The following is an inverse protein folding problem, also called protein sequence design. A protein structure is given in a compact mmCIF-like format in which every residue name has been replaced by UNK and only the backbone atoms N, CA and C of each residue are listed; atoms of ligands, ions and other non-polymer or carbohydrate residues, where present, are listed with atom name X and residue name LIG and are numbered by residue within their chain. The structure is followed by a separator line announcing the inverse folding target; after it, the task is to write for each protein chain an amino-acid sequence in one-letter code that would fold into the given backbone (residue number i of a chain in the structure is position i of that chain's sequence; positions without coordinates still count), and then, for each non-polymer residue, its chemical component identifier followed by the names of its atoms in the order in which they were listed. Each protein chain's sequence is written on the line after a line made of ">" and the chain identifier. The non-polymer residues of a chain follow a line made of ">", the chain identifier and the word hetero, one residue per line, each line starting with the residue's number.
data_IF_604417380832
#
_entry.id   IF_604417380832
#
_cell.length_a   1.000
_cell.length_b   1.000
_cell.length_c   1.000
_cell.angle_alpha   90.00
_cell.angle_beta   90.00
_cell.angle_gamma   90.00
#
_symmetry.space_group_name_H-M   'P 1'
#
loop_
_entity.id
_entity.type
_entity.pdbx_description
1 polymer ?
#
# COMPACT_ATOMS: atom_id res chain seq x y z
N UNK A 1 12.32 -17.06 -21.48
CA UNK A 1 12.06 -16.15 -20.91
C UNK A 1 12.46 -14.85 -21.91
N UNK A 2 11.26 -14.15 -21.73
CA UNK A 2 11.07 -13.11 -22.60
C UNK A 2 12.16 -12.09 -21.96
N UNK A 3 12.38 -10.92 -23.46
CA UNK A 3 13.52 -10.05 -23.08
C UNK A 3 13.25 -8.38 -23.34
N UNK A 4 12.55 -7.58 -22.55
CA UNK A 4 12.41 -6.56 -22.98
C UNK A 4 13.22 -5.43 -22.63
N UNK A 5 13.47 -4.67 -24.28
CA UNK A 5 14.31 -3.45 -23.73
C UNK A 5 13.72 -2.17 -24.64
N UNK A 6 14.27 -0.85 -24.42
CA UNK A 6 14.15 0.38 -24.57
C UNK A 6 12.44 0.63 -24.40
N UNK A 7 11.66 0.99 -25.27
CA UNK A 7 10.47 1.48 -24.77
C UNK A 7 9.70 0.59 -24.26
N UNK A 8 9.42 -0.65 -24.67
CA UNK A 8 8.93 -1.66 -23.79
C UNK A 8 9.28 -1.77 -22.75
N UNK A 9 10.62 -1.86 -22.34
CA UNK A 9 10.80 -2.14 -20.88
C UNK A 9 10.30 -0.71 -20.20
N UNK A 10 10.79 0.69 -20.96
CA UNK A 10 10.13 1.55 -19.81
C UNK A 10 8.55 1.83 -20.07
N UNK A 11 7.95 0.86 -20.57
CA UNK A 11 6.18 0.79 -20.80
C UNK A 11 5.58 -0.07 -18.99
N UNK A 12 6.51 -0.94 -19.29
CA UNK A 12 6.43 -1.76 -18.16
C UNK A 12 7.07 -1.44 -16.63
N UNK A 13 8.40 -0.99 -16.65
CA UNK A 13 8.79 -0.31 -15.10
C UNK A 13 7.52 1.10 -15.04
N UNK A 14 7.33 2.04 -15.74
CA UNK A 14 5.39 2.47 -15.62
C UNK A 14 4.99 1.87 -15.06
N UNK A 15 3.91 0.89 -15.35
CA UNK A 15 3.34 -0.05 -15.41
C UNK A 15 3.27 -0.40 -13.79
N UNK A 16 4.31 -0.85 -13.59
CA UNK A 16 4.99 -1.54 -12.19
C UNK A 16 5.10 -0.28 -11.16
N UNK A 17 5.65 1.09 -11.68
CA UNK A 17 5.31 1.97 -10.67
C UNK A 17 4.30 2.22 -10.29
N UNK A 18 3.36 2.37 -11.51
CA UNK A 18 2.23 3.04 -11.47
C UNK A 18 1.21 2.31 -9.89
N UNK A 19 1.21 0.72 -10.37
CA UNK A 19 0.62 -0.58 -9.65
C UNK A 19 1.03 -0.43 -8.48
N UNK A 20 2.39 0.23 -8.43
CA UNK A 20 2.96 0.65 -6.77
C UNK A 20 2.67 1.62 -6.16
N UNK A 21 2.23 3.11 -7.23
CA UNK A 21 1.52 3.91 -6.30
C UNK A 21 0.03 3.70 -6.06
N UNK A 22 -0.80 3.43 -6.99
CA UNK A 22 -2.35 3.01 -6.75
C UNK A 22 -2.47 1.85 -5.59
N UNK A 23 -1.57 1.00 -5.08
CA UNK A 23 -1.33 0.21 -4.63
C UNK A 23 -1.21 1.09 -2.79
N UNK A 24 -0.31 1.45 -2.65
CA UNK A 24 -0.17 2.43 -1.27
C UNK A 24 -0.94 3.18 -1.68
N UNK A 25 -1.64 3.99 -2.23
CA UNK A 25 -2.75 4.79 -2.15
C UNK A 25 -4.00 4.35 -1.44
N UNK A 26 -4.32 2.90 -1.95
CA UNK A 26 -5.14 2.26 -1.37
C UNK A 26 -4.96 1.81 0.03
N UNK A 27 -3.87 1.75 0.39
CA UNK A 27 -3.29 1.60 1.94
C UNK A 27 -3.39 2.81 2.85
N UNK A 28 -3.24 3.94 2.11
CA UNK A 28 -3.37 5.23 2.69
C UNK A 28 -4.95 4.88 2.85
N UNK A 29 -5.73 4.97 2.33
CA UNK A 29 -7.01 4.97 2.29
C UNK A 29 -7.76 3.49 3.37
N UNK A 30 -6.78 2.59 4.07
CA UNK A 30 -7.23 1.72 4.92
C UNK A 30 -7.36 0.62 4.19
N UNK A 31 -6.86 -0.08 3.11
CA UNK A 31 -7.07 -1.13 2.30
C UNK A 31 -5.37 -1.94 2.54
N UNK A 32 -5.33 -2.66 3.45
CA UNK A 32 -4.02 -3.17 3.15
C UNK A 32 -3.67 -4.01 2.13
N UNK A 33 -2.52 -4.24 1.87
CA UNK A 33 -1.73 -4.99 0.77
C UNK A 33 -2.31 -6.49 0.78
N UNK A 34 -2.49 -7.65 1.95
CA UNK A 34 -3.07 -8.49 1.67
C UNK A 34 -4.33 -8.59 1.23
N UNK A 35 -5.39 -7.68 1.84
CA UNK A 35 -6.53 -7.43 1.41
C UNK A 35 -6.69 -7.40 0.12
N UNK A 36 -5.68 -6.21 -1.10
CA UNK A 36 -6.25 -5.59 -2.21
C UNK A 36 -5.30 -6.91 -3.34
N UNK A 37 -4.28 -8.14 -2.58
CA UNK A 37 -4.04 -9.04 -3.36
C UNK A 37 -4.94 -10.34 -3.36
N UNK A 38 -6.00 -10.08 -2.01
CA UNK A 38 -6.53 -11.49 -2.06
C UNK A 38 -7.35 -10.98 -2.98
N UNK A 39 -8.21 -9.41 -3.08
CA UNK A 39 -8.88 -9.69 -4.44
C UNK A 39 -8.84 -9.38 -5.51
N UNK A 40 -7.40 -9.59 -6.22
CA UNK A 40 -6.98 -9.46 -7.33
C UNK A 40 -6.79 -11.03 -7.33
N UNK A 41 -6.06 -11.66 -6.43
CA UNK A 41 -5.79 -13.04 -6.50
C UNK A 41 -7.09 -13.90 -6.84
N UNK A 42 -8.49 -13.78 -6.52
CA UNK A 42 -9.65 -13.75 -6.76
C UNK A 42 -10.40 -13.19 -7.71
N UNK A 43 -9.76 -12.46 -9.23
CA UNK A 43 -10.34 -11.89 -9.87
C UNK A 43 -11.33 -10.83 -9.62
N UNK A 44 -11.60 -10.33 -8.08
CA UNK A 44 -12.66 -9.19 -8.47
C UNK A 44 -12.43 -7.74 -9.33
N UNK A 45 -13.19 -7.80 -10.07
CA UNK A 45 -12.87 -7.18 -11.35
C UNK A 45 -13.57 -5.34 -11.32
N UNK A 46 -15.19 -5.95 -10.60
CA UNK A 46 -16.37 -4.51 -10.10
C UNK A 46 -17.42 -5.18 -9.71
N UNK A 47 -18.25 -4.71 -9.49
CA UNK A 47 -19.98 -4.91 -8.93
C UNK A 47 -20.28 -6.18 -9.19
N UNK A 48 -20.40 -7.03 -10.66
CA UNK A 48 -20.69 -8.03 -10.26
C UNK A 48 -20.51 -9.01 -9.51
N UNK A 49 -19.01 -9.07 -9.03
CA UNK A 49 -18.44 -9.94 -8.43
C UNK A 49 -19.12 -9.92 -7.32
N UNK A 50 -19.40 -8.71 -6.69
CA UNK A 50 -20.02 -8.74 -5.13
C UNK A 50 -21.62 -8.88 -5.35
N UNK A 51 -21.97 -9.15 -6.57
CA UNK A 51 -23.46 -10.02 -6.67
C UNK A 51 -23.40 -11.32 -5.91
N UNK A 52 -22.33 -12.38 -6.32
CA UNK A 52 -21.58 -13.60 -6.02
C UNK A 52 -21.80 -13.93 -4.90
N UNK A 53 -22.63 -14.43 -4.03
CA UNK A 53 -21.93 -14.78 -2.58
C UNK A 53 -20.93 -15.71 -2.28
N UNK A 54 -20.88 -17.03 -3.43
CA UNK A 54 -19.86 -18.09 -3.93
C UNK A 54 -18.39 -17.67 -3.51
N UNK A 55 -18.59 -16.64 -4.57
CA UNK A 55 -16.88 -15.76 -4.85
C UNK A 55 -16.92 -14.96 -3.40
N UNK A 56 -17.83 -14.22 -2.74
CA UNK A 56 -17.58 -13.77 -1.64
C UNK A 56 -17.39 -14.32 -0.32
N UNK A 57 -17.69 -15.58 -0.46
CA UNK A 57 -17.48 -16.95 0.46
C UNK A 57 -16.26 -17.38 0.26
N UNK A 58 -15.56 -17.54 -0.66
CA UNK A 58 -13.89 -17.89 -1.09
C UNK A 58 -12.79 -16.97 -0.55
N UNK A 59 -13.64 -15.92 -0.75
CA UNK A 59 -12.36 -14.48 0.07
C UNK A 59 -12.75 -14.53 1.36
N UNK A 60 -13.68 -14.70 1.82
CA UNK A 60 -14.11 -15.02 3.02
C UNK A 60 -12.99 -16.09 3.93
N UNK A 61 -13.28 -16.60 3.38
CA UNK A 61 -12.95 -18.32 3.82
C UNK A 61 -11.49 -18.01 3.39
N UNK A 62 -10.78 -17.64 2.44
CA UNK A 62 -9.18 -17.10 1.90
C UNK A 62 -8.52 -16.51 2.58
N UNK A 63 -8.92 -15.29 3.65
CA UNK A 63 -8.96 -14.66 4.87
C UNK A 63 -8.73 -15.21 6.21
N UNK A 64 -9.89 -16.07 6.37
CA UNK A 64 -9.60 -16.91 7.72
C UNK A 64 -8.67 -18.01 8.00
N UNK A 65 -8.48 -18.44 6.24
CA UNK A 65 -7.07 -19.33 6.57
C UNK A 65 -5.54 -18.80 6.97
N UNK A 66 -5.88 -17.08 6.25
CA UNK A 66 -4.84 -16.45 7.19
C UNK A 66 -4.84 -15.89 8.36
N UNK A 67 -5.92 -15.91 9.59
CA UNK A 67 -6.03 -15.93 10.38
C UNK A 67 -6.57 -14.37 10.90
N UNK A 68 -7.12 -13.81 9.64
CA UNK A 68 -8.03 -12.22 9.41
C UNK A 68 -8.62 -12.56 9.68
N UNK A 69 -9.29 -12.05 10.76
CA UNK A 69 -11.15 -11.63 10.86
C UNK A 69 -11.77 -10.55 9.96
N UNK A 70 -12.41 -11.42 9.39
CA UNK A 70 -13.48 -10.88 8.61
C UNK A 70 -15.11 -10.81 8.65
N UNK A 71 -15.93 -10.43 8.72
CA UNK A 71 -17.56 -10.59 8.46
C UNK A 71 -18.74 -10.40 6.72
N UNK A 72 -18.84 -11.20 6.44
CA UNK A 72 -19.59 -11.10 5.38
C UNK A 72 -21.17 -10.61 5.72
N UNK A 73 -21.65 -9.69 4.87
CA UNK A 73 -23.23 -8.97 5.15
C UNK A 73 -23.15 -8.86 3.67
N UNK A 74 -24.74 -8.49 3.47
CA UNK A 74 -25.32 -8.09 2.52
C UNK A 74 -26.09 -6.22 2.82
N UNK A 75 -25.57 -5.90 2.24
CA UNK A 75 -26.19 -4.82 1.50
C UNK A 75 -27.76 -4.59 0.83
N UNK A 76 -28.79 -4.34 1.85
CA UNK A 76 -30.27 -4.64 1.30
C UNK A 76 -30.51 -3.20 0.35
N UNK A 77 -29.50 -2.11 -0.05
CA UNK A 77 -30.33 -1.13 -0.53
C UNK A 77 -29.71 -1.39 -2.25
N UNK A 78 -28.50 -2.06 -1.77
CA UNK A 78 -27.96 -2.20 -3.30
C UNK A 78 -28.06 -3.94 -3.97
N UNK A 79 -28.07 -4.46 -3.12
CA UNK A 79 -28.36 -6.23 -2.86
C UNK A 79 -26.92 -6.84 -2.68
N UNK A 80 -26.00 -6.11 -2.72
CA UNK A 80 -24.70 -6.56 -2.86
C UNK A 80 -24.11 -6.96 -1.41
N UNK A 81 -23.22 -8.40 -1.70
CA UNK A 81 -22.35 -8.57 -0.54
C UNK A 81 -21.47 -7.73 -0.13
N UNK A 82 -20.95 -7.75 1.03
CA UNK A 82 -20.12 -6.52 1.53
C UNK A 82 -18.73 -7.69 2.74
N UNK A 83 -17.96 -7.22 2.77
CA UNK A 83 -16.98 -8.00 3.53
C UNK A 83 -16.14 -6.87 4.53
N UNK A 84 -16.78 -7.07 5.83
CA UNK A 84 -15.82 -5.89 6.97
C UNK A 84 -14.96 -6.85 7.27
N UNK A 85 -13.44 -6.24 6.55
CA UNK A 85 -12.21 -6.97 7.08
C UNK A 85 -11.70 -6.17 8.52
N UNK A 86 -11.43 -6.82 9.49
CA UNK A 86 -10.60 -6.07 10.68
C UNK A 86 -9.05 -6.64 10.89
N UNK A 87 -8.07 -5.78 10.94
CA UNK A 87 -6.75 -5.83 10.82
C UNK A 87 -6.61 -4.77 11.79
N UNK A 88 -5.30 -5.13 12.17
CA UNK A 88 -3.75 -4.38 13.04
C UNK A 88 -3.06 -3.62 12.79
N UNK A 89 -2.55 -2.27 13.05
CA UNK A 89 -1.84 -1.94 12.24
C UNK A 89 -1.78 -1.35 13.60
N UNK A 90 0.01 -1.10 14.30
CA UNK A 90 0.80 -0.02 14.92
C UNK A 90 -0.27 -0.10 16.53
N UNK A 91 -0.60 -1.14 16.92
CA UNK A 91 -1.43 -1.63 18.27
C UNK A 91 -2.68 -1.32 17.80
N UNK A 92 -3.10 -0.75 16.69
CA UNK A 92 -5.01 0.22 16.62
C UNK A 92 -5.63 -0.81 15.68
N UNK A 93 -6.76 -1.34 15.54
CA UNK A 93 -7.60 -2.45 15.47
C UNK A 93 -8.43 -1.19 14.09
N UNK A 94 -8.32 -1.37 12.94
CA UNK A 94 -8.87 -0.97 11.57
C UNK A 94 -9.59 -1.80 10.97
N UNK A 95 -10.84 -1.32 10.71
CA UNK A 95 -11.40 -2.25 9.81
C UNK A 95 -11.52 -2.05 8.06
N UNK A 96 -11.15 -2.05 7.29
CA UNK A 96 -11.75 -2.48 5.76
C UNK A 96 -12.77 -2.63 5.47
N UNK A 97 -14.16 -1.99 4.67
CA UNK A 97 -15.01 -2.34 3.84
C UNK A 97 -14.69 -2.82 2.16
N UNK A 98 -14.87 -4.09 1.90
CA UNK A 98 -14.92 -4.42 0.49
C UNK A 98 -16.74 -4.22 0.07
N UNK A 99 -16.74 -3.32 -0.69
CA UNK A 99 -18.12 -2.96 -0.77
C UNK A 99 -18.07 -2.54 -2.54
N UNK A 100 -18.68 -1.89 -2.81
CA UNK A 100 -19.49 -0.98 -4.09
C UNK A 100 -18.23 0.43 -4.28
N UNK A 101 -17.80 0.85 -3.13
CA UNK A 101 -16.85 2.31 -3.22
C UNK A 101 -15.41 1.76 -3.52
N UNK A 102 -14.86 0.56 -3.22
CA UNK A 102 -14.00 0.15 -3.26
C UNK A 102 -13.45 -0.05 -4.94
N UNK A 103 -14.66 -1.58 -5.08
CA UNK A 103 -14.76 -2.19 -6.78
C UNK A 103 -14.52 -0.82 -7.91
N UNK A 104 -15.33 0.32 -7.72
CA UNK A 104 -15.57 1.17 -8.37
C UNK A 104 -14.61 2.08 -8.77
N UNK A 105 -14.07 2.81 -7.32
CA UNK A 105 -12.78 3.66 -7.31
C UNK A 105 -12.24 3.23 -8.07
N UNK A 106 -12.06 4.42 -9.09
CA UNK A 106 -10.53 4.64 -10.06
C UNK A 106 -9.55 3.74 -9.76
N UNK A 107 -8.74 3.82 -8.50
CA UNK A 107 -7.77 3.87 -8.39
C UNK A 107 -7.65 2.31 -8.50
N UNK A 108 -8.95 1.31 -7.73
CA UNK A 108 -8.90 0.15 -8.00
C UNK A 108 -8.47 -0.97 -9.08
N UNK A 109 -9.37 0.23 -9.93
CA UNK A 109 -9.58 0.03 -11.18
C UNK A 109 -8.44 -0.22 -12.12
N UNK A 110 -7.93 1.03 -12.00
CA UNK A 110 -6.69 1.08 -13.01
C UNK A 110 -5.89 -0.21 -11.97
N UNK A 111 -5.26 -0.04 -10.60
CA UNK A 111 -4.72 -1.42 -10.17
C UNK A 111 -5.24 -2.62 -10.56
N UNK A 112 -6.69 -2.80 -10.96
CA UNK A 112 -6.57 -4.46 -11.39
C UNK A 112 -6.37 -4.85 -13.13
N UNK A 113 -6.74 -3.65 -13.79
CA UNK A 113 -6.26 -3.50 -15.11
C UNK A 113 -4.85 -3.45 -15.20
N UNK A 114 -4.03 -3.29 -14.89
CA UNK A 114 -2.74 -3.07 -14.34
C UNK A 114 -1.73 -4.53 -14.08
N UNK A 115 -2.54 -4.90 -13.14
CA UNK A 115 -2.12 -6.08 -12.71
C UNK A 115 -2.43 -7.23 -13.52
N UNK A 116 -3.63 -7.44 -14.18
CA UNK A 116 -3.73 -8.22 -15.51
C UNK A 116 -2.77 -8.36 -16.55
N UNK A 117 -2.41 -6.64 -16.69
CA UNK A 117 -1.60 -6.39 -17.74
C UNK A 117 -0.12 -6.75 -17.70
N UNK A 118 0.16 -6.88 -16.32
CA UNK A 118 1.70 -7.95 -15.99
C UNK A 118 1.61 -9.16 -15.50
N UNK A 119 0.24 -9.64 -15.71
CA UNK A 119 0.12 -11.81 -15.20
C UNK A 119 0.90 -11.98 -15.98
N UNK A 120 1.87 -11.97 -17.37
CA UNK A 120 2.78 -12.54 -17.64
C UNK A 120 4.33 -11.95 -17.36
N UNK A 121 4.17 -11.07 -16.70
CA UNK A 121 5.66 -10.42 -16.25
C UNK A 121 5.69 -10.84 -14.88
N UNK A 122 6.62 -12.09 -14.81
CA UNK A 122 6.42 -12.73 -13.75
C UNK A 122 8.19 -12.53 -12.89
N UNK A 123 8.40 -12.43 -12.04
CA UNK A 123 9.04 -12.86 -10.89
C UNK A 123 9.80 -14.41 -11.30
N UNK A 124 11.29 -14.61 -11.00
CA UNK A 124 11.97 -13.50 -10.71
C UNK A 124 12.74 -12.95 -11.92
N UNK A 125 12.99 -11.98 -11.96
CA UNK A 125 13.76 -11.01 -12.90
C UNK A 125 14.93 -11.23 -12.97
N UNK A 126 15.48 -11.10 -14.39
CA UNK A 126 17.11 -10.97 -14.30
C UNK A 126 17.12 -9.82 -15.32
N UNK A 127 18.34 -8.65 -14.64
CA UNK A 127 18.08 -7.64 -15.18
C UNK A 127 19.92 -8.21 -16.11
N UNK A 128 20.24 -7.99 -17.47
CA UNK A 128 21.45 -8.14 -17.82
C UNK A 128 21.85 -6.73 -18.34
N UNK A 129 22.76 -6.67 -17.64
CA UNK A 129 23.48 -5.38 -18.11
C UNK A 129 25.06 -5.75 -18.85
N UNK A 130 25.86 -4.35 -18.85
CA UNK A 130 27.13 -4.97 -19.48
C UNK A 130 28.15 -6.33 -18.49
N UNK A 131 27.74 -6.07 -17.57
CA UNK A 131 28.69 -6.80 -16.58
C UNK A 131 27.71 -8.01 -16.23
N UNK A 132 27.56 -8.94 -14.55
CA UNK A 132 27.29 -10.09 -14.59
C UNK A 132 25.53 -9.72 -14.57
N UNK A 133 24.90 -10.77 -14.86
CA UNK A 133 23.21 -10.66 -15.31
C UNK A 133 22.92 -10.77 -13.64
N UNK A 134 21.94 -10.05 -13.23
CA UNK A 134 21.40 -10.04 -11.75
C UNK A 134 20.00 -10.29 -11.98
N UNK A 135 19.54 -11.26 -11.05
CA UNK A 135 18.66 -12.24 -10.81
C UNK A 135 18.10 -11.28 -9.38
N UNK A 136 16.76 -10.97 -9.86
CA UNK A 136 15.82 -10.27 -8.87
C UNK A 136 14.56 -10.88 -8.69
N UNK A 137 14.14 -11.19 -6.84
CA UNK A 137 13.11 -12.02 -6.58
C UNK A 137 11.85 -11.42 -6.64
N UNK A 138 11.82 -10.07 -6.84
CA UNK A 138 10.48 -9.33 -6.95
C UNK A 138 10.54 -8.02 -7.79
N UNK A 139 9.38 -7.44 -7.78
CA UNK A 139 9.35 -6.07 -8.57
C UNK A 139 9.79 -5.23 -7.67
N UNK A 140 10.02 -5.39 -5.91
CA UNK A 140 10.48 -4.41 -5.21
C UNK A 140 11.69 -4.26 -5.57
N UNK A 141 12.26 -5.58 -5.21
CA UNK A 141 14.02 -5.68 -5.61
C UNK A 141 14.48 -5.38 -7.11
N UNK A 142 13.87 -5.27 -7.87
CA UNK A 142 13.69 -4.76 -9.19
C UNK A 142 13.77 -3.01 -9.45
N UNK A 143 12.84 -2.61 -8.20
CA UNK A 143 12.60 -1.22 -9.01
C UNK A 143 13.61 -0.66 -7.91
N UNK A 144 13.66 -1.29 -6.54
CA UNK A 144 15.34 -1.13 -5.96
C UNK A 144 16.70 -0.77 -6.78
N UNK A 145 16.93 -1.88 -7.06
CA UNK A 145 17.97 -2.04 -8.00
C UNK A 145 18.24 -1.01 -8.96
N UNK A 146 17.39 -0.75 -9.74
CA UNK A 146 17.41 -0.01 -10.76
C UNK A 146 17.55 1.64 -10.24
N UNK A 147 16.90 1.85 -9.27
CA UNK A 147 17.20 3.67 -8.53
C UNK A 147 18.63 3.70 -7.77
N UNK A 148 18.90 2.38 -7.35
CA UNK A 148 20.58 2.49 -6.94
C UNK A 148 21.45 2.45 -8.03
N UNK A 149 21.03 2.07 -9.24
CA UNK A 149 21.97 2.34 -10.41
C UNK A 149 22.12 3.56 -10.92
N UNK A 150 20.27 3.98 -10.85
CA UNK A 150 20.09 5.58 -11.54
C UNK A 150 21.08 6.63 -10.54
N UNK A 151 21.29 6.28 -9.17
CA UNK A 151 21.60 7.38 -7.83
C UNK A 151 23.13 7.21 -8.50
N UNK A 152 23.24 6.03 -9.38
CA UNK A 152 25.30 6.61 -9.45
C UNK A 152 25.54 8.08 -10.21
N UNK A 153 26.15 9.07 -9.70
CA UNK A 153 25.98 10.67 -10.18
C UNK A 153 24.91 11.92 -9.43
N UNK A 154 24.34 10.97 -8.88
CA UNK A 154 22.95 11.59 -8.18
C UNK A 154 23.43 11.66 -7.00
N UNK A 155 24.00 13.91 -6.17
CA UNK A 155 23.58 13.54 -4.57
C UNK A 155 22.50 13.47 -4.30
N UNK A 156 22.09 13.08 -3.13
CA UNK A 156 20.67 12.92 -2.25
C UNK A 156 21.04 13.88 -1.05
N UNK A 157 20.05 15.06 -0.82
CA UNK A 157 20.56 15.42 0.51
C UNK A 157 19.10 15.50 0.96
N UNK A 158 19.08 14.75 2.38
CA UNK A 158 17.81 14.38 3.69
C UNK A 158 18.01 14.99 4.33
N UNK A 159 16.58 15.97 4.73
CA UNK A 159 16.68 16.62 6.15
C UNK A 159 15.57 16.36 6.75
N UNK A 160 15.91 16.34 8.06
CA UNK A 160 15.58 15.69 9.11
C UNK A 160 14.29 16.97 9.55
N UNK A 161 14.67 18.03 9.65
CA UNK A 161 13.25 19.25 9.17
C UNK A 161 13.48 20.74 8.99
N UNK A 162 12.33 21.03 8.63
CA UNK A 162 12.14 22.38 8.24
C UNK A 162 13.24 23.64 8.58
N UNK A 163 13.96 23.72 9.32
CA UNK A 163 15.22 24.65 9.80
C UNK A 163 16.32 24.24 9.02
N UNK A 164 16.50 22.92 8.40
CA UNK A 164 17.79 23.18 7.64
C UNK A 164 17.53 23.28 6.23
N UNK A 165 16.67 23.74 5.52
CA UNK A 165 16.36 24.02 4.11
C UNK A 165 15.86 25.50 4.27
N UNK A 166 16.96 26.36 3.11
CA UNK A 166 16.35 27.38 2.81
C UNK A 166 15.39 27.69 2.48
N UNK A 167 14.51 28.60 2.37
CA UNK A 167 13.55 29.49 1.68
C UNK A 167 13.11 29.24 0.79
N UNK A 168 13.79 28.90 -0.38
CA UNK A 168 13.51 28.49 -1.56
C UNK A 168 13.53 26.78 -1.54
N UNK A 169 14.31 26.01 -0.95
CA UNK A 169 14.13 24.78 -0.50
C UNK A 169 12.76 24.50 -0.06
N UNK A 170 12.59 25.12 0.98
CA UNK A 170 11.14 24.67 1.79
C UNK A 170 10.63 25.35 0.90
N UNK A 171 10.22 26.25 0.16
CA UNK A 171 9.29 26.48 -0.93
C UNK A 171 8.99 25.18 -2.21
N UNK A 172 9.84 24.96 -2.65
CA UNK A 172 10.56 24.06 -4.28
C UNK A 172 9.39 22.71 -3.33
N UNK A 173 9.81 22.06 -2.33
CA UNK A 173 10.02 20.84 -1.58
C UNK A 173 8.36 20.55 -0.52
N UNK A 174 7.92 21.60 -0.18
CA UNK A 174 6.86 21.43 1.01
C UNK A 174 5.74 22.51 0.62
N UNK A 175 5.98 23.66 -0.23
CA UNK A 175 5.00 24.85 0.20
C UNK A 175 4.43 25.16 -1.67
N UNK A 176 5.16 24.50 -2.35
CA UNK A 176 4.72 25.07 -3.78
C UNK A 176 3.36 23.79 -4.29
N UNK A 177 2.47 24.69 -4.94
CA UNK A 177 0.85 24.33 -5.44
C UNK A 177 0.93 23.09 -6.46
N UNK A 178 1.79 23.04 -7.21
CA UNK A 178 2.13 22.12 -7.98
C UNK A 178 3.03 20.75 -7.63
N UNK A 179 3.79 21.33 -6.82
CA UNK A 179 5.01 19.98 -6.38
C UNK A 179 4.73 19.68 -5.09
N UNK A 180 3.65 20.40 -3.81
CA UNK A 180 3.35 19.99 -2.98
C UNK A 180 2.36 18.39 -2.59
N UNK A 181 2.75 17.81 -1.72
CA UNK A 181 1.48 16.55 -1.60
C UNK A 181 0.96 16.72 -0.18
N UNK A 182 -0.56 16.94 -0.60
CA UNK A 182 -1.32 16.75 0.60
C UNK A 182 -1.79 15.69 0.84
N UNK A 183 -1.70 15.64 2.69
CA UNK A 183 -2.53 14.11 3.30
C UNK A 183 -3.73 15.07 3.91
N UNK A 184 -4.66 14.43 3.85
CA UNK A 184 -6.02 14.57 4.36
C UNK A 184 -6.07 13.59 5.65
N UNK A 185 -5.57 14.16 6.73
CA UNK A 185 -5.96 13.21 8.08
C UNK A 185 -7.20 13.44 8.67
N UNK A 186 -7.86 12.06 8.94
CA UNK A 186 -8.83 11.75 9.48
C UNK A 186 -8.96 10.81 10.72
N UNK A 187 -9.82 11.06 11.73
CA UNK A 187 -10.13 10.03 13.03
C UNK A 187 -11.06 9.73 12.76
N UNK A 188 -10.62 8.09 12.34
CA UNK A 188 -11.41 7.31 12.50
C UNK A 188 -12.46 6.95 13.52
N UNK A 189 -11.72 6.87 14.75
CA UNK A 189 -12.03 6.67 15.99
C UNK A 189 -11.91 7.29 16.86
N UNK A 190 -12.16 7.89 17.46
CA UNK A 190 -11.48 9.79 18.54
C UNK A 190 -11.46 8.75 19.99
N UNK A 191 -12.14 7.77 20.43
CA UNK A 191 -11.73 7.46 21.55
C UNK A 191 -10.53 6.31 21.47
N UNK A 192 -10.14 5.95 20.62
CA UNK A 192 -9.03 5.33 20.65
C UNK A 192 -7.81 6.37 20.14
N UNK A 193 -8.11 7.08 19.24
CA UNK A 193 -7.28 7.86 18.99
C UNK A 193 -6.81 8.81 20.55
N UNK A 194 -7.75 8.88 21.11
CA UNK A 194 -7.47 9.54 22.40
C UNK A 194 -6.54 8.35 23.34
N UNK A 195 -6.80 7.55 23.26
CA UNK A 195 -6.10 6.21 24.08
C UNK A 195 -4.54 6.49 23.51
N UNK A 196 -4.09 6.53 22.17
CA UNK A 196 -2.91 6.47 21.81
C UNK A 196 -2.24 7.47 22.08
N UNK A 197 -2.87 8.42 22.47
CA UNK A 197 -2.30 9.71 22.40
C UNK A 197 -2.43 10.00 23.92
N UNK A 198 -2.86 9.23 24.43
CA UNK A 198 -2.55 9.41 26.12
C UNK A 198 -1.26 8.62 26.52
N UNK A 199 -0.95 7.48 26.04
CA UNK A 199 -0.36 6.41 25.89
C UNK A 199 0.92 7.14 25.43
N UNK A 200 1.37 7.42 24.51
CA UNK A 200 2.25 7.90 23.67
C UNK A 200 2.64 9.18 24.00
N UNK A 201 1.83 9.85 24.34
CA UNK A 201 2.18 11.43 24.66
C UNK A 201 2.15 12.22 26.28
N UNK A 202 1.17 10.99 26.82
CA UNK A 202 0.89 11.34 28.61
C UNK A 202 2.47 11.16 29.30
N UNK A 203 2.11 11.21 30.48
CA UNK A 203 2.53 11.52 31.67
C UNK A 203 3.38 10.01 32.50
N UNK A 204 2.59 8.79 31.69
CA UNK A 204 2.69 7.60 32.47
C UNK A 204 3.75 6.98 31.35
N UNK A 205 4.93 6.64 31.82
CA UNK A 205 6.09 5.87 31.02
C UNK A 205 6.34 4.65 31.33
N UNK A 206 5.24 3.68 31.73
CA UNK A 206 5.30 2.35 31.93
C UNK A 206 4.46 1.91 31.01
N UNK A 207 2.93 2.65 30.96
CA UNK A 207 2.30 2.38 30.30
C UNK A 207 3.12 2.68 28.13
N UNK A 208 3.55 3.85 28.60
CA UNK A 208 4.60 3.93 27.22
C UNK A 208 4.98 2.60 26.44
N UNK A 209 6.02 2.77 27.27
CA UNK A 209 7.11 1.49 27.60
C UNK A 209 6.70 0.48 26.92
N UNK A 210 5.35 -0.12 27.51
CA UNK A 210 4.84 -1.34 27.21
C UNK A 210 4.06 -1.48 25.70
N UNK A 211 3.61 -0.26 26.04
CA UNK A 211 2.96 0.03 24.10
C UNK A 211 4.03 -0.19 22.83
N UNK A 212 5.47 0.01 23.54
CA UNK A 212 6.25 0.26 22.24
C UNK A 212 7.11 -0.98 22.25
N UNK A 213 7.20 -1.93 23.26
CA UNK A 213 7.29 -3.36 23.74
C UNK A 213 6.81 -4.07 22.76
N UNK A 214 5.34 -3.86 23.19
CA UNK A 214 4.30 -4.92 22.27
C UNK A 214 4.13 -4.23 20.84
N UNK A 215 4.42 -3.67 20.27
CA UNK A 215 4.46 -3.00 18.69
C UNK A 215 5.86 -2.64 17.95
N UNK A 216 6.72 -3.13 18.78
CA UNK A 216 7.96 -2.77 18.40
C UNK A 216 7.96 -3.46 16.56
N UNK A 217 7.59 -4.67 16.43
CA UNK A 217 7.88 -5.44 15.18
C UNK A 217 7.43 -4.65 13.76
N UNK A 218 6.24 -3.95 14.77
CA UNK A 218 5.36 -3.21 13.54
C UNK A 218 6.08 -1.69 13.28
N UNK A 219 6.61 -1.32 13.84
CA UNK A 219 7.49 -0.26 13.59
C UNK A 219 7.89 0.27 11.94
N UNK A 220 7.70 1.25 10.99
CA UNK A 220 8.22 1.60 10.06
C UNK A 220 8.97 2.80 10.06
N UNK A 221 9.70 2.81 9.19
CA UNK A 221 10.06 4.08 8.46
C UNK A 221 10.64 4.88 9.63
N UNK A 222 11.58 4.36 10.27
CA UNK A 222 12.28 4.69 11.95
C UNK A 222 13.25 5.55 11.65
N UNK A 223 13.58 6.98 11.73
CA UNK A 223 14.98 7.70 11.43
C UNK A 223 15.71 7.70 12.72
N UNK A 224 16.83 6.34 11.86
CA UNK A 224 17.61 5.73 12.60
C UNK A 224 19.33 6.34 12.33
#
# INVERSE_FOLDING_TARGET
>A
KEVYKGQELKNILKKIMGKKSDLSGLERNGYPYFLISTLLSHDVSGIDCLKQKSKMDEIHNDLAKKDIESVLSRDEEHGLYELIVTYRVNGMNMKAKVGMDLVTSPRYKRLYDVSKELEEVKPPFEVINKDEPVELENEARLLEYLREHVKKGISIQRYKGLGEMTPQQLWETTMDPENRNLLRVSIQDAVEADRIFNILMGSDVESRRNFIDENALEAENLDI
#
